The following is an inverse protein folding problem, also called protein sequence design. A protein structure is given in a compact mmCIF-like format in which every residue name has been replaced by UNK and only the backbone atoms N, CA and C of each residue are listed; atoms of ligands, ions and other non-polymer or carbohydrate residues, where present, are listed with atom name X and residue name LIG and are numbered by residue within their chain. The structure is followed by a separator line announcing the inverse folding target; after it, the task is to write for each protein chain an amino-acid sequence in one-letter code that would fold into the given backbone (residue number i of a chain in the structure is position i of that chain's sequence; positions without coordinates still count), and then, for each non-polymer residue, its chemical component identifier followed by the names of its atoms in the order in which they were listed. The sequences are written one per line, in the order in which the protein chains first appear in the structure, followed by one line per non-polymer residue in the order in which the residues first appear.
data_IF_115029812023
#
_entry.id   IF_115029812023
#
_cell.length_a   1.000
_cell.length_b   1.000
_cell.length_c   1.000
_cell.angle_alpha   90.00
_cell.angle_beta   90.00
_cell.angle_gamma   90.00
#
_symmetry.space_group_name_H-M   'P 1'
#
loop_
_entity.id
_entity.type
_entity.pdbx_description
1 polymer ?
#
# COMPACT_ATOMS: atom_id res chain seq x y z
N UNK A 1 -6.15 2.36 10.00
CA UNK A 1 -5.91 3.08 8.52
C UNK A 1 -5.48 4.29 9.34
N UNK A 2 -5.82 5.52 10.30
CA UNK A 2 -5.80 6.77 10.76
C UNK A 2 -4.81 6.67 11.34
N UNK A 3 -3.75 5.96 12.26
CA UNK A 3 -2.92 5.72 13.32
C UNK A 3 -1.97 5.78 12.71
N UNK A 4 -1.35 5.12 11.40
CA UNK A 4 -0.52 4.76 10.53
C UNK A 4 0.36 5.56 9.70
N UNK A 5 -0.29 6.85 9.68
CA UNK A 5 0.17 7.88 8.51
C UNK A 5 0.82 7.42 7.19
N UNK A 6 -0.58 6.57 6.86
CA UNK A 6 -1.11 6.61 5.14
C UNK A 6 -0.81 7.47 4.22
N UNK A 7 0.63 7.35 3.26
CA UNK A 7 0.93 8.40 2.47
C UNK A 7 0.04 8.66 1.19
N UNK A 8 -1.23 7.57 1.11
CA UNK A 8 -2.61 7.29 0.56
C UNK A 8 -2.91 5.86 -0.16
N UNK A 9 -4.07 5.72 -0.89
CA UNK A 9 -4.49 4.08 -0.82
C UNK A 9 -5.11 4.06 -2.21
N UNK A 10 -5.69 2.77 -2.42
CA UNK A 10 -6.97 2.18 -3.14
C UNK A 10 -8.00 1.72 -1.66
N UNK A 11 -8.74 1.95 -2.76
CA UNK A 11 -9.75 1.00 -1.14
C UNK A 11 -9.40 -0.07 -2.23
N UNK A 12 -10.19 -1.18 -0.84
CA UNK A 12 -10.34 -2.80 -1.31
C UNK A 12 -10.88 -2.96 -2.83
N UNK A 13 -10.28 -3.42 -3.45
CA UNK A 13 -10.80 -4.32 -4.86
C UNK A 13 -11.14 -5.63 -4.78
N UNK A 14 -12.30 -5.74 -5.33
CA UNK A 14 -13.23 -6.80 -5.44
C UNK A 14 -12.16 -7.63 -6.84
N UNK A 15 -12.26 -9.54 -6.33
CA UNK A 15 -11.23 -10.48 -7.58
C UNK A 15 -11.55 -10.01 -8.49
N UNK A 16 -10.46 -10.11 -9.74
CA UNK A 16 -10.04 -9.44 -11.16
C UNK A 16 -10.66 -7.78 -11.50
N UNK A 17 -10.84 -6.83 -10.37
CA UNK A 17 -10.76 -5.74 -10.53
C UNK A 17 -9.61 -5.00 -10.37
N UNK A 18 -9.07 -4.00 -10.65
CA UNK A 18 -7.71 -2.71 -10.83
C UNK A 18 -8.38 -1.82 -9.94
N UNK A 19 -7.17 -1.10 -8.81
CA UNK A 19 -7.09 0.41 -8.64
C UNK A 19 -5.53 1.03 -9.33
N UNK A 20 -5.65 2.47 -8.96
CA UNK A 20 -4.58 2.73 -9.36
C UNK A 20 -4.38 4.71 -8.21
N UNK A 21 -3.43 4.51 -7.85
CA UNK A 21 -2.76 5.53 -7.00
C UNK A 21 -1.89 6.16 -7.47
N UNK A 22 -1.64 7.57 -7.48
CA UNK A 22 -0.37 8.38 -8.01
C UNK A 22 0.18 9.19 -6.74
N UNK A 23 1.61 9.11 -6.55
CA UNK A 23 1.83 9.71 -5.28
C UNK A 23 3.54 10.22 -5.84
N UNK A 24 3.46 11.50 -5.12
CA UNK A 24 4.85 12.40 -5.17
C UNK A 24 5.33 11.36 -4.32
N UNK A 25 6.62 10.85 -3.89
CA UNK A 25 6.94 10.51 -2.79
C UNK A 25 8.29 11.24 -2.75
N UNK A 26 8.69 11.28 -1.67
CA UNK A 26 10.70 11.80 -1.53
C UNK A 26 11.30 11.34 -1.68
N UNK A 27 12.48 11.10 -1.79
CA UNK A 27 13.47 9.52 -1.86
C UNK A 27 13.41 9.12 -0.16
N UNK A 28 13.41 7.86 0.00
CA UNK A 28 13.07 7.12 0.89
C UNK A 28 12.80 5.78 0.64
N UNK A 29 12.56 5.41 1.44
CA UNK A 29 12.32 3.40 1.43
C UNK A 29 10.67 3.62 1.96
N UNK A 30 9.70 2.70 1.33
CA UNK A 30 8.12 2.69 1.61
C UNK A 30 8.06 1.02 1.17
N UNK A 31 6.65 1.25 2.35
CA UNK A 31 6.04 -0.37 2.17
C UNK A 31 5.30 -0.13 1.49
N UNK A 32 4.41 -1.02 0.52
CA UNK A 32 3.27 -1.25 -0.17
C UNK A 32 2.42 -1.90 0.57
N UNK A 33 1.33 -2.14 1.07
CA UNK A 33 1.02 -3.61 1.35
C UNK A 33 -0.43 -3.32 1.24
N UNK A 34 -1.85 -4.97 1.72
CA UNK A 34 -2.76 -4.80 2.00
C UNK A 34 -2.80 -4.36 3.40
N UNK A 35 -3.96 -3.97 3.69
CA UNK A 35 -4.30 -3.83 5.10
C UNK A 35 -5.88 -4.51 5.54
N UNK A 36 -6.17 -5.44 4.68
CA UNK A 36 -7.46 -6.38 4.83
C UNK A 36 -6.70 -6.99 5.74
N UNK A 37 -7.53 -7.50 6.87
CA UNK A 37 -6.85 -8.24 8.32
C UNK A 37 -6.34 -9.78 7.84
N UNK A 38 -5.15 -10.17 8.47
CA UNK A 38 -4.41 -10.83 7.76
C UNK A 38 -3.54 -11.04 6.79
N UNK A 39 -3.96 -10.17 5.89
CA UNK A 39 -3.44 -10.13 4.31
C UNK A 39 -1.76 -9.59 4.65
N UNK A 40 -1.72 -8.98 5.21
CA UNK A 40 0.07 -7.97 5.52
C UNK A 40 0.70 -9.43 6.22
N UNK A 41 0.58 -9.81 7.44
CA UNK A 41 0.42 -10.83 7.93
C UNK A 41 0.84 -11.92 7.48
N UNK A 42 0.29 -12.87 6.23
CA UNK A 42 0.51 -13.55 5.75
C UNK A 42 1.35 -13.53 4.37
N UNK A 43 2.20 -12.16 4.11
CA UNK A 43 3.24 -11.78 3.48
C UNK A 43 3.00 -10.81 1.85
N UNK A 44 1.39 -10.12 2.18
CA UNK A 44 0.80 -9.56 1.07
C UNK A 44 1.49 -7.87 1.49
N UNK A 45 3.19 -7.79 0.90
CA UNK A 45 2.99 -6.60 0.89
C UNK A 45 4.64 -6.44 0.08
N UNK A 46 4.95 -5.16 -0.35
CA UNK A 46 6.38 -5.22 -1.24
C UNK A 46 6.74 -3.94 -0.63
N UNK A 47 8.54 -3.68 -0.73
CA UNK A 47 9.30 -2.47 -0.22
C UNK A 47 9.41 -1.80 -1.87
N UNK A 48 9.19 -0.61 -1.59
CA UNK A 48 9.88 0.56 -3.20
C UNK A 48 10.61 1.54 -2.72
N UNK A 49 12.21 1.65 -2.59
CA UNK A 49 13.37 2.44 -2.70
C UNK A 49 13.09 3.46 -4.31
N UNK A 50 12.82 4.98 -3.61
CA UNK A 50 12.78 5.96 -4.15
C UNK A 50 13.97 7.01 -3.87
N UNK A 51 14.80 7.42 -5.38
CA UNK A 51 15.72 7.61 -5.14
C UNK A 51 15.93 9.39 -5.56
#
# INVERSE_FOLDING_TARGET
EDAAGHLGEVSELDPGKSGSLTLDLKPGFYAVFCNIPDHFMNGMWATIKVQ
#
